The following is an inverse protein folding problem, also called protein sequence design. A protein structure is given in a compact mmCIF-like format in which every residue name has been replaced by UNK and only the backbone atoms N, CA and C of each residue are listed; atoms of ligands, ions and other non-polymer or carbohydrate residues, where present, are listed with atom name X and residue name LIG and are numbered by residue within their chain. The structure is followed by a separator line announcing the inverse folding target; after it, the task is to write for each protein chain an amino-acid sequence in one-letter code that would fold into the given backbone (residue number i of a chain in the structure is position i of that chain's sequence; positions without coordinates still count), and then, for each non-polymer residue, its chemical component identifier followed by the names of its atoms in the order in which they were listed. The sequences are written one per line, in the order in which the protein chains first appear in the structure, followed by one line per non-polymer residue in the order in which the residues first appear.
data_IF_135763805624
#
_entry.id   IF_135763805624
#
_cell.length_a   1.000
_cell.length_b   1.000
_cell.length_c   1.000
_cell.angle_alpha   90.00
_cell.angle_beta   90.00
_cell.angle_gamma   90.00
#
_symmetry.space_group_name_H-M   'P 1'
#
loop_
_entity.id
_entity.type
_entity.pdbx_description
1 polymer ?
#
# COMPACT_ATOMS: atom_id res chain seq x y z
N UNK A 1 -18.32 60.16 -12.21
CA UNK A 1 -18.62 58.91 -10.99
C UNK A 1 -18.33 58.83 -9.69
N UNK A 2 -19.61 58.94 -9.19
CA UNK A 2 -19.17 58.83 -7.52
C UNK A 2 -18.86 57.68 -7.34
N UNK A 3 -17.68 57.17 -6.66
CA UNK A 3 -17.24 56.44 -5.86
C UNK A 3 -17.72 56.15 -4.66
N UNK A 4 -19.00 55.11 -4.53
CA UNK A 4 -19.44 55.09 -3.27
C UNK A 4 -18.36 54.81 -2.00
N UNK A 5 -18.00 55.54 -0.57
CA UNK A 5 -17.13 55.06 -0.23
C UNK A 5 -17.29 53.41 0.30
N UNK A 6 -16.20 52.66 0.44
CA UNK A 6 -16.28 51.36 0.86
C UNK A 6 -16.30 51.44 2.25
N UNK A 7 -17.47 51.19 2.80
CA UNK A 7 -18.01 51.26 4.52
C UNK A 7 -16.52 50.00 5.07
N UNK A 8 -15.87 50.99 6.05
CA UNK A 8 -14.96 50.31 6.61
C UNK A 8 -16.02 49.70 7.59
N UNK A 9 -15.48 48.02 7.73
CA UNK A 9 -16.17 47.08 8.57
C UNK A 9 -15.63 47.22 10.26
N UNK A 10 -16.25 47.94 10.87
CA UNK A 10 -15.90 48.26 12.31
C UNK A 10 -15.58 47.13 13.13
N UNK A 11 -14.75 46.27 12.90
CA UNK A 11 -14.80 45.06 13.83
C UNK A 11 -14.63 45.51 15.23
N UNK A 12 -14.50 46.80 15.80
CA UNK A 12 -14.34 46.97 17.55
C UNK A 12 -15.10 46.99 17.50
N UNK A 13 -16.64 47.91 17.02
CA UNK A 13 -17.56 48.33 17.30
C UNK A 13 -18.74 47.17 17.36
N UNK A 14 -18.42 46.15 16.41
CA UNK A 14 -19.38 44.34 16.45
C UNK A 14 -18.87 43.77 17.49
N UNK A 15 -17.18 43.70 18.28
CA UNK A 15 -16.94 42.87 19.02
C UNK A 15 -17.60 43.74 20.34
N UNK A 16 -17.91 45.36 20.46
CA UNK A 16 -18.48 45.56 22.25
C UNK A 16 -19.75 44.57 21.96
N UNK A 17 -20.39 45.22 20.56
CA UNK A 17 -22.01 44.91 20.69
C UNK A 17 -21.94 43.23 21.11
N UNK A 18 -21.44 41.86 20.82
CA UNK A 18 -21.26 40.72 21.20
C UNK A 18 -21.14 40.76 22.32
N UNK A 19 -20.44 41.53 23.20
CA UNK A 19 -20.13 41.62 24.82
C UNK A 19 -20.58 42.38 25.89
N UNK A 20 -21.66 43.33 24.92
CA UNK A 20 -22.86 44.04 25.46
C UNK A 20 -23.92 42.70 26.31
N UNK A 21 -24.10 42.00 25.65
CA UNK A 21 -25.23 40.46 25.48
C UNK A 21 -24.71 39.74 26.52
N UNK A 22 -24.12 39.95 27.35
CA UNK A 22 -23.05 38.98 28.86
C UNK A 22 -24.44 37.77 28.92
N UNK A 23 -25.34 37.95 29.48
CA UNK A 23 -26.27 36.75 29.35
C UNK A 23 -26.44 35.54 28.89
N UNK A 24 -26.41 36.13 27.03
CA UNK A 24 -26.53 35.42 26.18
C UNK A 24 -24.67 34.65 25.73
N UNK A 25 -23.84 35.23 25.69
CA UNK A 25 -22.39 34.92 25.63
C UNK A 25 -21.89 33.84 26.82
N UNK A 26 -22.29 34.51 27.89
CA UNK A 26 -22.27 33.31 29.41
C UNK A 26 -22.99 31.74 29.02
N UNK A 27 -24.22 31.91 28.56
CA UNK A 27 -24.67 30.82 28.38
C UNK A 27 -24.10 29.66 27.22
N UNK A 28 -24.22 30.56 25.99
CA UNK A 28 -23.61 29.90 24.69
C UNK A 28 -22.04 29.17 25.28
N UNK A 29 -21.25 29.91 26.00
CA UNK A 29 -19.60 29.36 26.45
C UNK A 29 -20.01 28.41 27.22
N UNK A 30 -20.32 28.10 28.42
CA UNK A 30 -21.20 27.43 28.97
C UNK A 30 -21.53 25.90 27.99
N UNK A 31 -22.60 26.70 27.74
CA UNK A 31 -23.23 25.46 26.11
C UNK A 31 -21.54 24.71 26.02
N UNK A 32 -21.46 25.06 25.04
CA UNK A 32 -20.20 25.21 24.09
C UNK A 32 -19.03 24.76 24.88
N UNK A 33 -18.37 24.71 26.10
CA UNK A 33 -17.77 23.71 26.84
C UNK A 33 -18.68 22.46 27.12
N UNK A 34 -19.78 22.47 27.70
CA UNK A 34 -20.43 21.57 27.86
C UNK A 34 -20.38 20.47 27.25
N UNK A 35 -20.40 20.69 25.84
CA UNK A 35 -21.04 20.13 24.36
C UNK A 35 -19.48 19.38 23.92
N UNK A 36 -18.46 20.25 23.94
CA UNK A 36 -17.02 20.02 23.54
C UNK A 36 -16.09 18.81 24.64
N UNK A 37 -16.59 18.90 26.03
CA UNK A 37 -16.45 18.03 27.03
C UNK A 37 -16.97 16.74 26.61
N UNK A 38 -18.13 16.77 26.70
CA UNK A 38 -19.00 15.01 26.04
C UNK A 38 -18.40 14.46 25.01
N UNK A 39 -17.97 15.38 23.64
CA UNK A 39 -17.51 15.27 22.38
C UNK A 39 -15.82 14.82 22.78
N UNK A 40 -15.57 15.72 23.50
CA UNK A 40 -14.08 15.08 23.52
C UNK A 40 -13.64 14.08 24.84
N UNK A 41 -14.77 13.74 25.56
CA UNK A 41 -14.77 12.16 25.74
C UNK A 41 -15.31 11.11 24.81
N UNK A 42 -15.75 11.42 24.21
CA UNK A 42 -16.33 9.87 23.37
C UNK A 42 -15.71 10.14 22.18
N UNK A 43 -14.42 10.76 21.81
CA UNK A 43 -13.75 10.18 21.17
C UNK A 43 -12.63 9.10 21.66
N UNK A 44 -12.47 8.21 20.89
CA UNK A 44 -11.22 7.19 21.46
C UNK A 44 -9.83 7.60 20.99
N UNK A 45 -9.07 7.37 22.21
CA UNK A 45 -7.73 7.21 21.97
C UNK A 45 -7.39 6.23 20.87
N UNK A 46 -6.21 6.96 19.92
CA UNK A 46 -6.11 6.17 18.92
C UNK A 46 -4.25 5.99 19.16
N UNK A 47 -3.48 4.98 18.69
CA UNK A 47 -2.04 4.92 19.06
C UNK A 47 -1.58 4.32 17.70
N UNK A 48 -0.82 4.84 16.92
CA UNK A 48 0.25 4.58 15.94
C UNK A 48 1.70 4.08 16.37
N UNK A 49 1.76 2.78 15.54
CA UNK A 49 2.67 2.14 15.95
C UNK A 49 4.14 2.20 14.05
N UNK A 50 5.15 2.50 14.32
CA UNK A 50 5.58 2.61 12.87
C UNK A 50 6.69 1.58 12.70
N UNK A 51 6.41 0.73 11.63
CA UNK A 51 7.71 0.49 10.79
C UNK A 51 8.48 0.21 9.76
N UNK A 52 9.88 0.91 9.86
CA UNK A 52 10.41 1.65 8.57
C UNK A 52 11.54 0.78 8.30
N UNK A 53 11.42 0.39 7.01
CA UNK A 53 12.06 -0.93 6.21
C UNK A 53 12.84 0.13 4.48
N UNK A 54 14.05 -0.85 4.80
CA UNK A 54 14.56 -0.25 3.28
C UNK A 54 14.39 -1.57 2.16
N UNK A 55 13.71 -1.03 1.26
CA UNK A 55 14.01 -2.31 0.29
C UNK A 55 15.11 -2.56 -0.12
N UNK A 56 15.52 -4.03 -0.55
CA UNK A 56 16.89 -4.47 -1.10
C UNK A 56 17.08 -4.11 -2.86
N UNK A 57 17.44 -3.00 -3.29
CA UNK A 57 17.34 -2.95 -4.90
C UNK A 57 18.11 -4.04 -5.09
N UNK A 58 18.15 -5.17 -5.38
CA UNK A 58 19.29 -6.04 -5.91
C UNK A 58 20.27 -5.33 -6.97
N UNK A 59 20.97 -4.56 -6.83
CA UNK A 59 22.11 -4.06 -7.78
C UNK A 59 22.93 -4.74 -8.67
N UNK A 60 22.35 -5.59 -9.46
CA UNK A 60 22.40 -5.83 -10.32
C UNK A 60 22.70 -4.85 -11.99
N UNK A 61 22.47 -3.67 -11.05
CA UNK A 61 22.97 -2.43 -12.35
C UNK A 61 24.76 -2.71 -12.47
N UNK A 62 24.82 -2.33 -11.58
CA UNK A 62 26.81 -2.35 -11.08
C UNK A 62 27.25 -3.44 -12.10
N UNK A 63 27.28 -4.35 -12.53
CA UNK A 63 27.48 -5.46 -12.95
C UNK A 63 27.31 -5.20 -14.83
N UNK A 64 25.75 -4.62 -14.79
CA UNK A 64 25.34 -4.91 -15.92
C UNK A 64 25.51 -4.00 -16.88
N UNK A 65 26.01 -2.25 -16.02
CA UNK A 65 26.19 -1.20 -16.78
C UNK A 65 27.89 -1.69 -17.30
N UNK A 66 28.82 -1.63 -16.42
CA UNK A 66 29.86 -2.26 -16.87
C UNK A 66 30.44 -3.36 -17.87
N UNK A 67 29.30 -4.41 -17.84
CA UNK A 67 29.16 -4.87 -19.35
C UNK A 67 28.05 -4.64 -20.65
N UNK A 68 27.56 -3.66 -20.39
CA UNK A 68 26.83 -3.12 -21.27
C UNK A 68 27.32 -1.40 -22.15
N UNK A 69 28.74 -1.15 -21.42
CA UNK A 69 29.80 -0.12 -21.86
C UNK A 69 30.43 -1.82 -23.12
N UNK A 70 30.73 -2.59 -22.52
CA UNK A 70 31.84 -2.84 -23.39
C UNK A 70 30.99 -3.46 -24.58
N UNK A 71 29.60 -3.80 -24.22
CA UNK A 71 28.79 -4.33 -25.32
C UNK A 71 28.57 -3.56 -26.46
N UNK A 72 28.41 -2.19 -26.12
CA UNK A 72 28.17 -0.98 -26.95
C UNK A 72 29.54 -0.52 -27.75
N UNK A 73 30.36 -1.46 -27.29
CA UNK A 73 31.98 -0.92 -27.99
C UNK A 73 32.28 -1.97 -29.03
N UNK A 74 31.03 -3.31 -29.25
CA UNK A 74 31.51 -4.52 -29.92
C UNK A 74 29.98 -4.03 -30.94
N UNK A 75 29.19 -3.56 -30.37
CA UNK A 75 28.10 -3.10 -31.18
C UNK A 75 26.65 -4.20 -31.54
N UNK A 76 26.63 -4.69 -29.44
CA UNK A 76 26.14 -5.58 -29.57
C UNK A 76 24.94 -4.68 -28.30
N UNK A 77 23.54 -3.94 -28.69
CA UNK A 77 23.08 -3.09 -28.11
C UNK A 77 22.20 -4.05 -26.92
N UNK A 78 23.00 -4.66 -25.78
CA UNK A 78 22.19 -5.29 -24.47
C UNK A 78 21.63 -4.10 -23.53
N UNK A 79 21.11 -3.04 -24.77
CA UNK A 79 20.15 -2.70 -23.81
C UNK A 79 18.36 -3.13 -23.58
N UNK A 80 17.98 -3.71 -24.87
CA UNK A 80 16.92 -4.33 -25.19
C UNK A 80 16.77 -5.74 -24.44
N UNK A 81 17.60 -6.58 -23.71
CA UNK A 81 17.50 -7.56 -23.15
C UNK A 81 16.90 -7.18 -22.03
N UNK A 82 16.48 -7.08 -21.51
CA UNK A 82 15.67 -7.40 -20.10
C UNK A 82 16.55 -7.69 -18.92
N UNK A 83 16.34 -6.15 -18.59
CA UNK A 83 16.58 -5.89 -16.80
C UNK A 83 15.83 -6.50 -16.60
N UNK A 84 15.86 -7.66 -15.65
CA UNK A 84 15.01 -8.85 -14.75
C UNK A 84 14.92 -7.62 -13.40
N UNK A 85 13.96 -7.15 -13.95
CA UNK A 85 13.34 -6.31 -13.06
C UNK A 85 12.84 -7.21 -12.23
N UNK A 86 13.29 -7.43 -11.38
CA UNK A 86 13.03 -9.07 -10.36
C UNK A 86 12.40 -8.62 -8.95
N UNK A 87 12.16 -6.71 -9.34
CA UNK A 87 11.99 -6.80 -7.98
C UNK A 87 10.34 -6.07 -7.63
N UNK A 88 9.42 -6.61 -7.36
CA UNK A 88 8.27 -5.92 -6.51
C UNK A 88 8.49 -4.14 -6.72
N UNK A 89 8.15 -3.65 -7.26
CA UNK A 89 8.67 -2.02 -7.18
C UNK A 89 7.93 -1.51 -5.98
N UNK A 90 8.84 -0.92 -4.63
CA UNK A 90 8.18 -0.30 -3.80
C UNK A 90 7.04 0.21 -3.98
N UNK A 91 6.76 0.74 -4.87
CA UNK A 91 6.05 1.75 -5.47
C UNK A 91 3.98 0.71 -5.19
N UNK A 92 4.04 -0.59 -5.49
CA UNK A 92 3.81 -1.60 -4.98
C UNK A 92 2.78 -1.95 -3.80
N UNK A 93 3.82 -1.54 -2.91
CA UNK A 93 3.15 -1.88 -1.61
C UNK A 93 2.05 -1.45 -1.07
N UNK A 94 1.87 -0.16 -1.26
CA UNK A 94 0.40 0.45 -0.96
C UNK A 94 -0.26 -0.14 -1.16
N UNK A 95 -0.34 -0.72 -2.86
CA UNK A 95 -1.46 -1.35 -3.50
C UNK A 95 -1.65 -2.61 -2.71
N UNK A 96 -0.56 -3.67 -2.55
CA UNK A 96 -0.58 -5.19 -1.59
C UNK A 96 -1.79 -4.62 -0.50
N UNK A 97 -1.34 -3.80 0.40
CA UNK A 97 -2.60 -3.09 1.31
C UNK A 97 -3.63 -3.18 1.64
N UNK A 98 -3.74 -2.24 0.10
CA UNK A 98 -5.33 -2.66 -0.04
C UNK A 98 -6.10 -3.31 -0.81
N UNK A 99 -5.52 -4.33 -0.83
CA UNK A 99 -6.11 -5.42 -1.66
C UNK A 99 -6.80 -6.85 -0.51
N UNK A 100 -8.01 -6.80 -0.85
CA UNK A 100 -8.57 -7.53 -0.40
C UNK A 100 -7.87 -9.16 0.50
N UNK A 101 -7.24 -9.68 -0.72
CA UNK A 101 -6.80 -10.67 0.03
C UNK A 101 -5.78 -10.58 1.02
N UNK A 102 -4.92 -9.73 1.19
CA UNK A 102 -4.13 -8.96 2.21
C UNK A 102 -4.46 -9.35 3.26
N UNK A 103 -5.80 -8.08 3.64
CA UNK A 103 -6.51 -8.02 4.66
C UNK A 103 -7.11 -9.23 4.94
N UNK A 104 -7.68 -10.00 4.49
CA UNK A 104 -8.64 -11.02 4.89
C UNK A 104 -7.82 -11.75 5.68
N UNK A 105 -6.50 -12.19 5.42
CA UNK A 105 -5.39 -13.22 5.95
C UNK A 105 -4.99 -11.86 7.40
N UNK A 106 -5.41 -11.48 7.88
CA UNK A 106 -5.37 -10.63 9.15
C UNK A 106 -6.48 -10.79 9.77
N UNK A 107 -7.38 -11.13 9.32
CA UNK A 107 -8.52 -11.44 10.75
C UNK A 107 -8.33 -12.29 11.19
N UNK A 108 -7.55 -13.55 11.08
CA UNK A 108 -6.79 -14.56 12.26
C UNK A 108 -6.15 -14.23 12.97
N UNK A 109 -5.38 -13.50 12.87
CA UNK A 109 -4.21 -13.20 14.00
C UNK A 109 -4.79 -12.65 15.10
N UNK A 110 -4.33 -13.39 16.27
CA UNK A 110 -4.21 -13.45 17.60
C UNK A 110 -3.71 -12.38 18.30
N UNK A 111 -4.51 -11.46 18.88
CA UNK A 111 -4.27 -10.20 19.27
C UNK A 111 -4.43 -9.84 20.34
N UNK A 112 -3.79 -9.35 21.29
CA UNK A 112 -3.85 -9.53 22.89
C UNK A 112 -3.84 -7.69 23.44
N UNK A 113 -4.87 -7.71 24.25
CA UNK A 113 -4.82 -6.34 24.45
C UNK A 113 -3.68 -5.68 25.89
N UNK A 114 -3.73 -4.88 25.94
CA UNK A 114 -2.64 -4.13 27.10
C UNK A 114 -3.20 -4.11 28.10
N UNK A 115 -4.64 -3.86 28.69
CA UNK A 115 -5.16 -4.47 30.08
C UNK A 115 -6.42 -5.62 29.92
N UNK A 116 -6.01 -6.67 28.84
CA UNK A 116 -6.39 -7.94 29.22
C UNK A 116 -5.58 -9.01 29.00
N UNK A 117 -6.24 -10.01 29.62
CA UNK A 117 -5.76 -11.32 29.60
C UNK A 117 -6.07 -12.14 28.82
N UNK A 118 -7.39 -11.99 28.18
CA UNK A 118 -7.87 -12.77 26.76
C UNK A 118 -7.00 -12.32 25.59
N UNK A 119 -7.06 -13.83 24.78
CA UNK A 119 -6.59 -13.29 23.14
C UNK A 119 -7.60 -13.51 22.84
N UNK A 120 -7.94 -12.95 21.43
CA UNK A 120 -8.94 -12.71 20.25
C UNK A 120 -8.31 -12.59 19.01
N UNK A 121 -9.39 -12.48 18.23
CA UNK A 121 -8.69 -12.42 16.67
C UNK A 121 -8.97 -11.11 16.37
N UNK A 122 -8.25 -10.39 15.19
CA UNK A 122 -8.06 -8.68 15.09
C UNK A 122 -9.79 -8.56 14.47
N UNK A 123 -9.86 -9.40 13.67
CA UNK A 123 -11.57 -9.34 13.23
C UNK A 123 -12.65 -9.05 14.32
N UNK A 124 -12.15 -9.86 15.09
CA UNK A 124 -13.17 -9.72 16.45
C UNK A 124 -12.88 -8.51 17.66
N UNK A 125 -11.73 -8.24 17.73
CA UNK A 125 -11.33 -7.07 18.01
C UNK A 125 -11.81 -5.83 17.26
N UNK A 126 -11.51 -5.67 16.10
CA UNK A 126 -12.17 -4.77 15.12
C UNK A 126 -13.71 -4.47 15.22
N UNK A 127 -14.11 -5.45 15.41
CA UNK A 127 -15.50 -5.48 15.16
C UNK A 127 -16.35 -5.26 16.75
N UNK A 128 -16.26 -5.43 17.71
CA UNK A 128 -16.07 -5.21 19.20
C UNK A 128 -15.67 -3.97 20.17
N UNK A 129 -14.47 -3.52 19.76
CA UNK A 129 -13.89 -2.57 20.69
C UNK A 129 -13.65 -1.34 19.71
N UNK A 130 -14.39 -1.49 18.36
CA UNK A 130 -14.97 -0.02 17.58
C UNK A 130 -15.39 1.00 17.90
N UNK A 131 -15.37 1.64 19.12
CA UNK A 131 -16.57 2.47 19.77
C UNK A 131 -16.67 3.54 18.68
N UNK A 132 -17.91 3.29 17.94
CA UNK A 132 -18.45 4.52 17.28
C UNK A 132 -19.41 5.46 17.71
N UNK A 133 -19.11 6.55 17.85
CA UNK A 133 -19.19 8.11 18.17
C UNK A 133 -20.85 8.52 18.58
N UNK A 134 -21.53 8.74 19.81
CA UNK A 134 -23.27 8.71 20.01
C UNK A 134 -23.69 9.59 18.49
N UNK A 135 -22.90 10.63 18.19
CA UNK A 135 -23.20 11.27 17.07
C UNK A 135 -23.20 10.89 15.73
N UNK A 136 -22.81 9.63 15.47
CA UNK A 136 -23.33 8.66 14.76
C UNK A 136 -24.51 8.02 15.14
N UNK A 137 -25.16 7.46 16.29
CA UNK A 137 -26.12 6.96 16.28
C UNK A 137 -27.58 7.27 15.18
N UNK A 138 -27.55 8.50 15.56
CA UNK A 138 -28.73 9.05 14.39
C UNK A 138 -29.26 8.41 12.92
N UNK A 139 -27.73 8.78 12.23
CA UNK A 139 -27.10 8.12 10.96
C UNK A 139 -27.10 6.38 10.85
N UNK A 140 -26.83 5.43 11.91
CA UNK A 140 -26.75 4.27 11.89
C UNK A 140 -28.49 4.01 12.59
N UNK A 141 -28.76 4.55 12.96
CA UNK A 141 -30.83 4.39 13.13
C UNK A 141 -31.29 4.85 11.76
N UNK A 142 -31.34 5.60 11.30
CA UNK A 142 -31.38 5.93 10.35
C UNK A 142 -31.23 4.74 9.04
N UNK A 143 -30.21 4.66 8.95
CA UNK A 143 -29.53 3.44 8.36
C UNK A 143 -30.34 1.52 8.53
N UNK A 144 -30.56 2.08 9.66
CA UNK A 144 -31.18 0.24 10.14
C UNK A 144 -32.22 0.78 9.95
N UNK A 145 -33.38 1.69 9.89
CA UNK A 145 -34.44 1.82 9.76
C UNK A 145 -34.69 1.51 8.34
N UNK A 146 -34.05 2.17 7.23
CA UNK A 146 -33.95 1.86 5.88
C UNK A 146 -33.73 0.09 5.52
N UNK A 147 -32.34 -0.73 5.62
CA UNK A 147 -32.24 -1.56 6.29
C UNK A 147 -32.92 -2.65 6.73
N UNK A 148 -34.34 -2.30 7.91
CA UNK A 148 -35.59 -3.47 8.36
C UNK A 148 -36.13 -3.39 7.07
N UNK A 149 -36.28 -2.68 5.63
CA UNK A 149 -36.91 -2.81 4.56
C UNK A 149 -36.38 -3.76 3.30
N UNK A 150 -34.68 -3.85 3.69
CA UNK A 150 -34.66 -5.50 3.31
C UNK A 150 -34.25 -6.53 3.70
N UNK A 151 -34.43 -7.40 2.79
CA UNK A 151 -34.45 -8.74 3.67
C UNK A 151 -32.92 -8.58 4.16
N UNK A 152 -33.16 -9.70 5.44
CA UNK A 152 -31.69 -9.94 5.85
C UNK A 152 -31.11 -10.79 4.97
N UNK A 153 -29.52 -10.52 4.42
CA UNK A 153 -29.20 -11.60 3.65
C UNK A 153 -28.61 -12.39 4.76
N UNK A 154 -28.72 -13.87 4.66
CA UNK A 154 -28.26 -14.70 5.49
C UNK A 154 -26.28 -14.92 5.74
N UNK A 155 -26.08 -14.87 6.62
CA UNK A 155 -24.92 -15.01 7.32
C UNK A 155 -24.00 -15.87 6.09
N UNK A 156 -22.93 -15.50 5.44
CA UNK A 156 -22.22 -16.71 5.05
C UNK A 156 -21.02 -17.71 6.25
N UNK A 157 -21.25 -18.79 7.09
CA UNK A 157 -20.80 -18.88 7.92
C UNK A 157 -19.28 -19.40 7.21
N UNK A 158 -18.13 -18.96 7.42
CA UNK A 158 -16.44 -18.47 6.54
C UNK A 158 -16.61 -17.50 5.68
N UNK A 159 -15.06 -17.39 5.96
CA UNK A 159 -14.50 -16.07 5.04
C UNK A 159 -14.42 -16.92 3.83
N UNK A 160 -15.15 -16.01 2.77
CA UNK A 160 -14.56 -16.28 1.29
C UNK A 160 -14.16 -15.19 0.72
N UNK A 161 -12.94 -15.15 0.00
CA UNK A 161 -12.35 -13.61 -0.79
C UNK A 161 -13.72 -13.50 -1.83
N UNK A 162 -14.21 -14.12 -2.52
CA UNK A 162 -14.94 -13.61 -3.96
C UNK A 162 -16.41 -12.99 -3.44
N UNK A 163 -16.91 -13.94 -2.19
CA UNK A 163 -18.32 -13.14 -1.55
C UNK A 163 -18.19 -12.56 -0.06
N UNK A 164 -17.71 -11.45 0.26
CA UNK A 164 -17.71 -11.02 1.57
C UNK A 164 -18.65 -10.70 2.22
N UNK A 165 -19.32 -10.83 3.04
CA UNK A 165 -19.88 -10.13 4.03
C UNK A 165 -20.50 -9.19 4.31
N UNK A 166 -21.68 -8.05 3.82
CA UNK A 166 -21.44 -6.79 4.80
C UNK A 166 -20.68 -6.07 5.45
N UNK A 167 -20.79 -6.98 6.69
CA UNK A 167 -20.21 -6.79 8.32
C UNK A 167 -17.97 -6.80 7.78
N UNK A 168 -18.05 -8.00 7.07
CA UNK A 168 -16.28 -8.33 6.68
C UNK A 168 -16.36 -7.25 5.78
N UNK A 169 -16.56 -6.80 4.62
CA UNK A 169 -16.80 -5.39 3.76
C UNK A 169 -16.34 -4.00 4.76
N UNK A 170 -17.06 -3.92 5.77
CA UNK A 170 -17.23 -3.00 6.47
C UNK A 170 -15.76 -3.14 7.37
N UNK A 171 -15.35 -4.04 7.64
CA UNK A 171 -14.52 -4.77 8.83
C UNK A 171 -13.11 -4.70 8.03
N UNK A 172 -12.99 -5.01 6.52
CA UNK A 172 -11.87 -4.99 5.65
C UNK A 172 -11.64 -3.06 5.45
N UNK A 173 -12.60 -2.56 5.46
CA UNK A 173 -12.30 -0.98 4.95
C UNK A 173 -11.80 -0.20 6.00
N UNK A 174 -12.02 -0.83 7.62
CA UNK A 174 -11.75 -0.08 8.81
C UNK A 174 -9.91 -0.82 8.81
N UNK A 175 -9.51 -1.73 8.59
CA UNK A 175 -8.27 -2.18 8.42
C UNK A 175 -7.29 -1.64 7.39
N UNK A 176 -8.32 -1.42 6.26
CA UNK A 176 -7.60 -0.47 4.91
C UNK A 176 -7.03 1.05 4.94
N UNK A 177 -7.99 1.24 6.19
CA UNK A 177 -8.01 2.62 7.04
C UNK A 177 -6.84 3.08 8.30
N UNK A 178 -6.79 1.59 8.94
CA UNK A 178 -5.52 1.88 9.87
C UNK A 178 -4.26 1.66 9.41
N UNK A 179 -4.03 1.02 8.45
CA UNK A 179 -2.99 0.65 7.69
C UNK A 179 -2.62 1.60 6.86
N UNK A 180 -1.26 2.23 6.93
CA UNK A 180 -0.57 3.78 5.60
C UNK A 180 0.66 3.12 5.49
N UNK A 181 1.09 2.97 4.16
CA UNK A 181 2.64 2.89 3.79
C UNK A 181 2.64 3.90 2.73
N UNK A 182 3.80 5.00 3.37
CA UNK A 182 4.41 5.64 3.21
C UNK A 182 5.40 5.25 2.22
N UNK A 183 5.84 5.68 1.00
CA UNK A 183 7.18 5.42 0.49
C UNK A 183 7.88 7.06 0.38
N UNK A 184 9.06 7.16 1.10
CA UNK A 184 9.69 8.25 0.62
C UNK A 184 10.59 8.22 -0.88
N UNK A 185 10.24 8.85 -1.95
CA UNK A 185 10.38 8.73 -3.14
C UNK A 185 12.33 9.13 -3.43
N UNK A 186 12.85 10.03 -2.30
CA UNK A 186 14.12 10.27 -2.24
C UNK A 186 15.15 9.48 -1.98
N UNK A 187 14.79 8.54 -0.81
CA UNK A 187 15.38 7.43 -0.25
C UNK A 187 15.33 6.05 -0.12
N UNK A 188 13.71 6.08 -1.12
CA UNK A 188 13.22 4.66 -1.20
C UNK A 188 12.57 4.01 -0.04
N UNK A 189 12.46 5.09 1.00
CA UNK A 189 12.57 3.92 2.80
C UNK A 189 11.24 3.95 2.69
N UNK A 190 10.78 2.75 3.08
CA UNK A 190 9.38 2.48 3.27
C UNK A 190 9.19 2.77 5.07
N UNK A 191 7.96 3.56 4.88
CA UNK A 191 7.05 3.79 6.64
C UNK A 191 5.97 3.16 6.48
N UNK A 192 5.70 2.37 7.37
CA UNK A 192 4.45 1.48 7.34
C UNK A 192 3.98 1.64 9.06
N UNK A 193 2.95 2.48 9.38
CA UNK A 193 2.48 2.96 10.05
C UNK A 193 0.57 1.99 10.29
N UNK A 194 0.64 1.24 11.38
CA UNK A 194 -0.61 0.80 11.87
C UNK A 194 -1.11 1.64 13.06
N UNK A 195 -2.66 2.00 12.78
CA UNK A 195 -3.44 2.98 13.97
C UNK A 195 -4.32 1.93 14.73
N UNK A 196 -4.13 2.04 15.81
CA UNK A 196 -5.11 0.79 16.78
C UNK A 196 -5.64 1.53 17.87
N UNK A 197 -6.79 1.54 18.40
CA UNK A 197 -7.24 2.40 19.81
C UNK A 197 -6.58 1.39 20.94
N UNK A 198 -5.72 0.43 20.93
CA UNK A 198 -4.96 -0.43 21.91
C UNK A 198 -3.41 -0.11 21.04
N UNK A 199 -2.45 0.30 22.36
CA UNK A 199 -1.14 0.36 22.04
C UNK A 199 -0.01 -0.71 21.47
N UNK A 200 -0.98 -2.07 22.46
CA UNK A 200 -0.18 -2.98 22.15
C UNK A 200 -0.28 -3.78 20.59
N UNK A 201 -1.82 -3.78 20.65
CA UNK A 201 -2.49 -3.94 19.35
C UNK A 201 -1.88 -3.69 18.34
N UNK A 202 -1.40 -2.43 17.97
CA UNK A 202 -0.93 -1.24 17.38
C UNK A 202 0.43 -1.96 16.61
N UNK A 203 1.37 -1.96 17.88
CA UNK A 203 2.60 -2.49 17.63
C UNK A 203 2.75 -3.90 17.09
N UNK A 204 2.14 -5.14 17.55
CA UNK A 204 1.56 -6.35 17.17
C UNK A 204 1.86 -6.46 15.68
N UNK A 205 0.27 -5.57 15.63
CA UNK A 205 0.22 -5.88 13.84
C UNK A 205 0.89 -4.85 13.00
N UNK A 206 1.35 -3.93 13.51
CA UNK A 206 2.75 -3.45 12.66
C UNK A 206 3.92 -4.35 12.02
N UNK A 207 4.11 -5.50 13.21
CA UNK A 207 5.23 -6.08 13.17
C UNK A 207 4.96 -7.41 12.09
N UNK A 208 3.61 -7.56 12.45
CA UNK A 208 3.13 -8.59 11.38
C UNK A 208 2.76 -8.38 10.18
N UNK A 209 2.27 -7.40 10.39
CA UNK A 209 2.07 -6.97 8.36
C UNK A 209 3.48 -6.61 8.22
N UNK A 210 4.30 -6.71 8.53
CA UNK A 210 5.71 -6.08 8.28
C UNK A 210 5.96 -7.56 7.70
N UNK A 211 6.41 -8.33 8.81
CA UNK A 211 6.61 -9.84 8.71
C UNK A 211 5.46 -10.74 7.30
N UNK A 212 3.77 -10.25 7.31
CA UNK A 212 3.64 -10.74 6.25
C UNK A 212 3.92 -10.11 4.62
N UNK A 213 4.07 -9.05 4.78
CA UNK A 213 5.26 -8.17 3.55
C UNK A 213 5.67 -9.12 2.87
N UNK A 214 6.84 -9.22 4.07
CA UNK A 214 8.31 -9.92 3.61
C UNK A 214 8.12 -11.30 3.34
N UNK A 215 7.01 -12.28 3.57
CA UNK A 215 7.07 -13.04 3.61
C UNK A 215 6.17 -13.55 2.01
N UNK A 216 5.31 -12.87 1.49
CA UNK A 216 4.83 -12.07 0.52
C UNK A 216 5.87 -11.87 -0.82
N UNK A 217 6.54 -10.85 -0.61
CA UNK A 217 7.26 -10.85 -1.29
C UNK A 217 8.35 -11.76 -2.07
N UNK A 218 8.91 -12.57 -0.86
CA UNK A 218 9.77 -13.80 -0.53
C UNK A 218 9.06 -14.34 -1.67
N UNK A 219 7.87 -14.98 -1.24
CA UNK A 219 6.97 -15.91 -2.22
C UNK A 219 6.95 -15.23 -3.60
N UNK A 220 6.74 -14.43 -3.82
CA UNK A 220 6.69 -13.78 -5.51
C UNK A 220 7.70 -14.15 -6.09
N UNK A 221 8.92 -13.96 -4.94
CA UNK A 221 9.87 -13.55 -6.10
C UNK A 221 10.49 -15.63 -5.91
N UNK A 222 10.26 -16.28 -5.16
CA UNK A 222 10.57 -17.64 -5.33
C UNK A 222 9.77 -17.90 -6.32
N UNK A 223 8.68 -18.20 -6.53
CA UNK A 223 7.53 -18.64 -7.39
C UNK A 223 8.21 -18.02 -9.27
N UNK A 224 8.53 -16.41 -9.10
CA UNK A 224 9.20 -16.39 -10.78
C UNK A 224 10.35 -16.71 -11.00
N UNK A 225 11.36 -16.64 -9.78
CA UNK A 225 12.27 -17.74 -10.37
C UNK A 225 12.22 -18.84 -10.69
N UNK A 226 11.60 -19.63 -10.18
CA UNK A 226 10.84 -21.15 -10.22
C UNK A 226 10.91 -21.44 -11.86
N UNK A 227 9.38 -20.21 -12.18
CA UNK A 227 9.22 -20.18 -13.44
C UNK A 227 9.91 -19.61 -14.36
N UNK A 228 11.13 -19.17 -14.46
CA UNK A 228 12.32 -18.57 -15.12
C UNK A 228 12.97 -19.91 -15.34
N UNK A 229 13.36 -20.75 -14.20
CA UNK A 229 14.26 -21.97 -14.02
C UNK A 229 13.57 -22.87 -15.31
N UNK A 230 12.27 -23.43 -14.97
CA UNK A 230 11.70 -24.28 -15.56
C UNK A 230 11.42 -23.26 -17.31
N UNK A 231 11.48 -22.68 -17.24
CA UNK A 231 11.28 -21.80 -19.12
C UNK A 231 12.87 -22.25 -19.51
N UNK A 232 14.28 -21.84 -18.70
CA UNK A 232 15.54 -22.29 -18.72
C UNK A 232 15.83 -23.51 -19.38
N UNK A 233 15.27 -24.19 -18.59
CA UNK A 233 15.11 -26.04 -18.87
C UNK A 233 14.84 -26.18 -20.11
N UNK A 234 13.87 -26.03 -20.39
CA UNK A 234 12.93 -25.86 -21.69
C UNK A 234 13.37 -25.77 -22.83
N UNK A 235 14.17 -24.38 -23.39
CA UNK A 235 15.12 -23.91 -23.78
C UNK A 235 16.64 -25.05 -24.13
N UNK A 236 16.77 -25.07 -22.58
CA UNK A 236 18.33 -26.22 -22.26
C UNK A 236 17.73 -27.58 -23.45
N UNK A 237 16.64 -28.05 -22.93
CA UNK A 237 16.47 -29.61 -23.31
C UNK A 237 16.25 -29.14 -25.03
N UNK A 238 15.89 -28.33 -25.97
CA UNK A 238 15.35 -28.10 -27.01
C UNK A 238 16.96 -27.57 -27.92
N UNK A 239 17.70 -26.99 -27.14
CA UNK A 239 18.97 -26.54 -27.82
C UNK A 239 20.09 -28.07 -27.58
N UNK A 240 20.13 -29.01 -26.85
CA UNK A 240 20.53 -29.77 -26.35
C UNK A 240 20.25 -31.27 -27.43
N UNK A 241 18.78 -31.46 -27.88
CA UNK A 241 18.47 -32.12 -29.15
C UNK A 241 18.42 -31.85 -30.85
N UNK A 242 18.26 -30.46 -30.32
CA UNK A 242 19.05 -29.68 -31.91
C UNK A 242 20.47 -29.66 -32.13
N UNK A 243 21.50 -29.54 -31.35
CA UNK A 243 22.87 -29.98 -31.11
C UNK A 243 23.14 -31.11 -31.32
N UNK A 244 22.50 -32.25 -30.63
CA UNK A 244 22.84 -34.02 -30.89
C UNK A 244 22.37 -33.91 -32.24
N UNK A 245 21.45 -33.65 -32.92
CA UNK A 245 20.68 -34.20 -34.34
C UNK A 245 21.49 -33.54 -35.26
N UNK A 246 22.20 -32.32 -35.06
CA UNK A 246 23.32 -32.06 -35.82
C UNK A 246 24.40 -32.32 -35.80
N UNK A 247 24.94 -32.68 -34.54
CA UNK A 247 26.15 -33.33 -34.90
C UNK A 247 25.84 -34.83 -34.87
N UNK A 248 24.87 -35.96 -35.01
CA UNK A 248 25.03 -37.43 -35.56
C UNK A 248 24.96 -36.35 -37.30
N UNK A 249 23.87 -35.88 -37.72
CA UNK A 249 24.12 -35.85 -39.30
C UNK A 249 25.66 -35.30 -39.74
N UNK A 250 25.95 -34.50 -38.90
CA UNK A 250 27.62 -34.80 -39.36
C UNK A 250 28.36 -35.82 -39.29
N UNK A 251 28.55 -35.91 -38.42
CA UNK A 251 28.92 -37.90 -37.67
C UNK A 251 28.87 -39.31 -38.97
N UNK A 252 27.53 -39.03 -39.08
CA UNK A 252 26.92 -40.33 -40.12
C UNK A 252 26.89 -39.27 -41.83
N UNK A 253 27.49 -38.37 -41.88
CA UNK A 253 27.96 -37.64 -43.31
C UNK A 253 29.30 -37.87 -43.15
N UNK A 254 30.28 -37.69 -42.38
CA UNK A 254 31.48 -37.76 -42.21
C UNK A 254 32.13 -39.58 -42.34
N UNK A 255 31.25 -40.34 -41.49
CA UNK A 255 31.40 -41.88 -41.95
C UNK A 255 31.02 -42.31 -43.31
N UNK A 256 30.81 -41.87 -43.80
CA UNK A 256 29.72 -42.84 -44.96
C UNK A 256 30.50 -41.88 -46.20
N UNK A 257 31.30 -40.90 -46.08
CA UNK A 257 32.17 -40.39 -47.32
C UNK A 257 33.72 -40.14 -46.36
N UNK A 258 34.28 -40.78 -46.75
CA UNK A 258 35.65 -41.04 -46.34
C UNK A 258 36.81 -40.26 -47.53
N UNK A 259 36.00 -40.43 -48.80
CA UNK A 259 37.27 -40.13 -49.70
C UNK A 259 36.78 -38.51 -49.90
N UNK A 260 37.14 -37.95 -49.00
CA UNK A 260 37.06 -36.06 -49.38
C UNK A 260 37.40 -35.51 -50.58
N UNK A 261 37.85 -36.37 -51.72
CA UNK A 261 38.45 -35.42 -52.86
C UNK A 261 37.77 -34.94 -53.70
N UNK A 262 36.10 -34.81 -53.50
CA UNK A 262 35.28 -34.25 -54.76
C UNK A 262 35.01 -33.11 -53.35
N UNK A 263 35.16 -32.30 -54.52
CA UNK A 263 34.59 -30.88 -53.61
C UNK A 263 33.05 -30.40 -53.35
N UNK A 264 32.64 -31.03 -53.44
CA UNK A 264 31.26 -30.83 -53.50
C UNK A 264 30.96 -31.90 -52.35
N UNK A 265 31.49 -32.57 -51.65
CA UNK A 265 31.77 -33.73 -50.75
C UNK A 265 32.04 -32.61 -49.56
N UNK A 266 32.91 -31.55 -49.59
CA UNK A 266 34.15 -30.70 -48.72
C UNK A 266 32.86 -30.10 -47.95
N UNK A 267 32.37 -29.14 -49.24
CA UNK A 267 31.78 -28.10 -49.11
C UNK A 267 30.14 -28.68 -48.00
N UNK A 268 29.51 -29.64 -48.39
CA UNK A 268 28.43 -30.71 -47.34
C UNK A 268 29.13 -30.34 -46.16
N UNK A 269 30.05 -30.93 -45.91
CA UNK A 269 30.45 -31.58 -44.80
C UNK A 269 31.12 -29.98 -43.71
N UNK A 270 31.51 -29.03 -44.35
CA UNK A 270 31.85 -27.87 -43.78
C UNK A 270 30.78 -27.52 -43.51
N UNK A 271 29.65 -27.27 -44.23
CA UNK A 271 28.39 -26.84 -43.84
C UNK A 271 27.56 -27.53 -42.86
N UNK A 272 27.73 -28.82 -42.68
CA UNK A 272 27.12 -29.49 -41.13
C UNK A 272 27.85 -29.07 -40.39
N UNK A 273 29.28 -29.06 -40.43
CA UNK A 273 30.04 -28.69 -39.38
C UNK A 273 29.90 -27.50 -39.01
N UNK A 274 29.60 -26.45 -39.42
CA UNK A 274 28.92 -25.21 -39.29
C UNK A 274 27.62 -24.90 -38.29
N UNK A 275 26.58 -25.95 -39.19
CA UNK A 275 25.32 -25.99 -38.43
C UNK A 275 25.79 -26.50 -36.99
N UNK A 276 26.47 -27.72 -36.83
CA UNK A 276 26.96 -28.25 -35.39
C UNK A 276 27.39 -27.14 -34.75
N UNK A 277 28.15 -26.46 -34.89
CA UNK A 277 28.56 -25.23 -34.32
C UNK A 277 28.18 -24.42 -33.73
N UNK A 278 27.11 -23.90 -34.62
CA UNK A 278 26.16 -22.64 -34.28
C UNK A 278 24.75 -23.31 -33.09
N UNK A 279 24.60 -24.71 -33.59
CA UNK A 279 23.75 -25.24 -32.41
C UNK A 279 24.42 -25.17 -31.01
N UNK A 280 25.96 -25.82 -30.86
CA UNK A 280 26.71 -26.07 -29.82
C UNK A 280 27.05 -24.51 -29.28
N UNK A 281 27.15 -23.16 -29.99
CA UNK A 281 27.10 -22.11 -29.35
C UNK A 281 25.71 -21.79 -28.55
N UNK A 282 24.22 -22.15 -29.00
CA UNK A 282 23.44 -22.16 -29.06
C UNK A 282 23.22 -22.79 -27.35
N UNK A 283 22.89 -24.18 -27.85
CA UNK A 283 23.44 -24.95 -26.61
C UNK A 283 24.45 -24.97 -25.24
N UNK A 284 25.39 -24.41 -25.41
CA UNK A 284 26.62 -23.46 -24.49
C UNK A 284 26.03 -22.52 -23.79
N UNK A 285 25.24 -21.58 -24.46
CA UNK A 285 24.20 -20.19 -23.72
C UNK A 285 23.37 -20.78 -23.20
N UNK A 286 22.40 -21.73 -23.42
CA UNK A 286 21.24 -22.52 -22.80
C UNK A 286 21.32 -23.03 -21.60
N UNK A 287 23.03 -23.99 -21.67
CA UNK A 287 23.32 -23.84 -20.66
C UNK A 287 23.74 -23.60 -18.81
N UNK A 288 24.36 -22.01 -19.62
CA UNK A 288 24.88 -20.69 -18.81
C UNK A 288 22.95 -19.78 -18.72
N UNK A 289 22.54 -20.34 -19.12
CA UNK A 289 20.88 -19.19 -18.70
C UNK A 289 20.60 -20.06 -17.49
N UNK A 290 20.61 -21.08 -17.85
CA UNK A 290 19.83 -22.59 -16.96
C UNK A 290 20.26 -22.19 -15.55
N UNK A 291 21.87 -22.68 -15.65
CA UNK A 291 22.61 -22.22 -14.48
C UNK A 291 22.32 -21.10 -13.46
N UNK A 292 22.00 -20.01 -14.51
CA UNK A 292 22.13 -18.83 -14.26
C UNK A 292 20.77 -18.69 -13.14
N UNK A 293 19.65 -19.16 -13.94
CA UNK A 293 18.35 -19.40 -13.45
C UNK A 293 18.45 -20.56 -12.03
N UNK A 294 19.05 -21.25 -11.75
CA UNK A 294 19.30 -22.13 -11.08
C UNK A 294 19.77 -21.46 -9.70
N UNK A 295 20.48 -20.86 -10.16
CA UNK A 295 21.37 -19.74 -9.18
C UNK A 295 20.44 -18.55 -8.06
N UNK A 296 19.55 -18.17 -9.18
CA UNK A 296 18.50 -17.53 -8.79
C UNK A 296 17.21 -17.70 -7.45
N UNK A 297 17.29 -19.39 -7.68
CA UNK A 297 16.32 -19.41 -6.63
C UNK A 297 17.10 -20.13 -5.48
N UNK A 298 18.03 -20.20 -5.40
CA UNK A 298 19.13 -20.21 -4.13
C UNK A 298 19.16 -19.07 -3.46
N UNK A 299 19.50 -17.67 -4.50
CA UNK A 299 19.73 -16.41 -3.63
C UNK A 299 18.50 -16.42 -2.55
N UNK A 300 18.89 -16.64 -1.15
CA UNK A 300 18.04 -16.18 -0.20
C UNK A 300 17.88 -14.46 0.41
N UNK A 301 18.00 -13.62 -0.91
CA UNK A 301 18.20 -11.91 -0.41
C UNK A 301 16.83 -11.49 -0.22
N UNK A 302 16.95 -10.83 1.78
CA UNK A 302 15.89 -10.34 2.08
C UNK A 302 15.19 -9.35 0.84
N UNK A 303 13.55 -9.25 1.02
CA UNK A 303 13.33 -8.33 0.50
C UNK A 303 13.59 -6.84 0.61
N UNK A 304 13.59 -6.73 2.13
CA UNK A 304 14.30 -5.31 2.82
C UNK A 304 15.17 -5.49 4.05
N UNK A 305 15.69 -4.60 3.92
CA UNK A 305 16.03 -4.51 5.75
C UNK A 305 15.06 -3.43 6.47
N UNK A 306 15.34 -3.86 7.56
CA UNK A 306 14.56 -3.08 8.89
C UNK A 306 15.41 -2.43 9.05
N UNK A 307 15.09 -0.84 9.26
CA UNK A 307 15.62 0.20 9.84
C UNK A 307 15.16 0.48 11.12
N UNK A 308 13.72 0.44 11.71
CA UNK A 308 13.45 0.51 12.75
C UNK A 308 11.60 -0.50 12.90
N UNK A 309 12.10 -1.20 13.96
CA UNK A 309 11.28 -1.87 14.73
C UNK A 309 10.37 -1.81 15.30
N UNK A 310 8.69 -2.07 14.94
CA UNK A 310 7.47 -2.10 15.96
C UNK A 310 7.85 -1.57 17.01
N UNK A 311 7.34 -0.46 17.82
CA UNK A 311 7.35 -0.27 19.24
C UNK A 311 6.02 0.14 19.64
N UNK A 312 5.58 -0.16 20.88
CA UNK A 312 4.62 -0.01 21.47
C UNK A 312 4.76 1.36 21.96
N UNK A 313 3.69 2.20 21.43
CA UNK A 313 3.72 3.75 21.40
C UNK A 313 2.96 4.27 22.87
N UNK A 314 3.87 4.63 23.45
CA UNK A 314 3.49 5.77 24.65
C UNK A 314 2.58 6.54 24.55
N UNK A 315 2.38 7.58 23.81
CA UNK A 315 1.49 8.69 23.64
C UNK A 315 0.60 8.17 22.26
N UNK A 316 -0.62 8.78 22.26
CA UNK A 316 -1.74 8.72 21.56
C UNK A 316 -1.04 9.39 20.11
N UNK A 317 -1.71 9.54 19.19
CA UNK A 317 -1.83 9.83 17.89
C UNK A 317 -2.89 10.69 17.29
N UNK A 318 -4.14 10.60 18.23
CA UNK A 318 -5.12 10.95 18.08
C UNK A 318 -4.85 12.46 18.91
N UNK A 319 -5.98 13.46 18.19
CA UNK A 319 -6.18 15.02 18.70
C UNK A 319 -6.37 14.91 19.91
N UNK A 320 -5.57 16.21 20.96
CA UNK A 320 -5.33 16.00 22.47
C UNK A 320 -7.07 16.59 22.44
N UNK A 321 -7.78 16.24 24.06
CA UNK A 321 -9.13 16.52 24.18
C UNK A 321 -9.15 17.86 24.26
N UNK A 322 -7.81 18.88 24.55
CA UNK A 322 -7.78 20.39 24.75
C UNK A 322 -8.20 20.83 23.28
N UNK A 323 -7.74 20.78 22.81
CA UNK A 323 -7.68 21.47 20.94
C UNK A 323 -9.49 21.08 20.81
N UNK A 324 -10.16 20.05 20.84
CA UNK A 324 -11.02 19.81 20.58
C UNK A 324 -12.39 20.75 21.59
N UNK A 325 -11.82 20.83 22.52
CA UNK A 325 -12.63 21.90 23.63
C UNK A 325 -12.14 23.30 22.99
N UNK A 326 -10.79 23.62 22.76
CA UNK A 326 -11.29 24.72 22.31
C UNK A 326 -11.81 25.58 20.69
N UNK A 327 -11.28 24.32 20.05
CA UNK A 327 -12.75 24.50 18.85
C UNK A 327 -13.84 24.38 19.26
N UNK A 328 -14.89 23.90 20.34
CA UNK A 328 -16.20 23.97 19.87
C UNK A 328 -16.02 25.18 20.73
N UNK A 329 -15.29 25.88 22.30
CA UNK A 329 -15.28 27.41 22.38
C UNK A 329 -15.18 28.36 21.20
N UNK A 330 -14.33 28.21 20.54
CA UNK A 330 -14.21 29.16 19.36
C UNK A 330 -15.54 28.91 18.75
N UNK A 331 -16.43 28.10 18.24
CA UNK A 331 -17.41 27.88 17.73
C UNK A 331 -18.42 28.07 18.34
N UNK A 332 -19.13 28.39 19.53
CA UNK A 332 -19.42 28.77 20.23
C UNK A 332 -19.75 30.67 20.21
N UNK A 333 -18.38 31.35 20.41
CA UNK A 333 -18.34 32.59 20.20
C UNK A 333 -18.45 33.30 19.09
N UNK A 334 -18.27 32.11 17.80
CA UNK A 334 -18.30 32.64 16.09
C UNK A 334 -20.21 33.16 16.19
N UNK A 335 -20.75 31.37 17.00
CA UNK A 335 -22.26 31.52 16.78
C UNK A 335 -22.77 32.85 17.31
N UNK A 336 -22.34 32.93 18.50
CA UNK A 336 -22.74 34.31 19.10
C UNK A 336 -22.70 35.64 18.28
N UNK A 337 -21.74 35.66 17.65
CA UNK A 337 -21.64 36.71 16.53
C UNK A 337 -22.66 37.30 15.68
N UNK A 338 -22.31 35.98 15.36
CA UNK A 338 -23.36 35.58 14.25
C UNK A 338 -24.67 35.76 14.61
N UNK A 339 -25.42 35.69 15.46
CA UNK A 339 -26.31 35.56 15.97
C UNK A 339 -26.84 36.80 16.68
N UNK A 340 -26.17 37.64 17.50
CA UNK A 340 -26.10 39.06 17.68
C UNK A 340 -26.23 39.94 16.89
N UNK A 341 -24.95 39.96 15.60
CA UNK A 341 -25.07 40.72 14.27
C UNK A 341 -26.22 40.37 13.11
N UNK A 342 -26.04 39.28 13.10
CA UNK A 342 -27.16 38.76 11.93
C UNK A 342 -28.58 38.83 12.43
N UNK A 343 -29.52 38.40 13.69
CA UNK A 343 -30.50 38.18 14.22
C UNK A 343 -31.32 39.44 14.82
N UNK A 344 -30.18 39.78 15.80
CA UNK A 344 -30.60 41.01 16.93
C UNK A 344 -30.51 42.53 16.37
N UNK A 345 -29.40 42.30 14.88
CA UNK A 345 -29.54 43.96 14.28
C UNK A 345 -30.15 43.99 13.36
N UNK A 346 -30.97 43.06 12.77
CA UNK A 346 -31.62 43.15 10.99
C UNK A 346 -30.51 43.47 10.34
N UNK A 347 -29.19 43.18 10.31
CA UNK A 347 -28.15 43.23 9.24
C UNK A 347 -28.02 42.26 8.17
N UNK A 348 -29.08 41.06 8.20
CA UNK A 348 -29.29 39.90 7.40
C UNK A 348 -29.99 40.88 6.06
N UNK A 349 -30.97 41.60 6.36
CA UNK A 349 -31.74 42.09 4.95
C UNK A 349 -30.77 42.91 4.37
N UNK A 350 -29.66 43.76 5.16
CA UNK A 350 -29.07 44.25 4.26
C UNK A 350 -27.81 43.54 3.40
N UNK A 351 -27.44 42.59 3.78
CA UNK A 351 -26.29 41.54 3.21
C UNK A 351 -27.28 41.26 1.58
N UNK A 352 -28.39 40.71 2.00
CA UNK A 352 -29.01 40.12 0.52
C UNK A 352 -29.11 41.07 -0.19
N UNK A 353 -29.46 42.22 -0.07
CA UNK A 353 -29.90 43.35 -0.85
C UNK A 353 -28.96 44.02 -1.92
N UNK A 354 -27.37 43.78 -1.77
CA UNK A 354 -26.18 43.88 -2.45
C UNK A 354 -25.93 42.76 -3.48
N UNK A 355 -26.61 41.77 -3.31
CA UNK A 355 -26.32 40.51 -4.82
C UNK A 355 -27.15 40.83 -5.79
N UNK A 356 -28.38 41.64 -5.79
CA UNK A 356 -29.19 41.39 -6.92
C UNK A 356 -29.54 42.94 -7.23
N UNK A 357 -27.96 43.27 -8.11
CA UNK A 357 -27.51 44.46 -9.03
C UNK A 357 -26.81 43.80 -10.09
#
# INVERSE_FOLDING_TARGET
MDIAPIKEIDFWGMAKKVIAHKRLLYGTFVASIVIGIIVAFNIQKKYTSEVIVAPEISSSMGMADGLSDLASMVGVDLKSGGSSVDAIYPQIYPDIFASNDFVLDLFDIQVQLLDSTGSKTYYQHILKDNHIPFWSYPKLWLVKLIASFKKPQKGVDGVNPFRLSKIQTEVCEVIKSNIKCFLATETNVITLSVTDTDPQVAALMADTIQRKLQNYIMAYRTQKARNDYEFAVKVYKEAQFDYEEARRKYGAYADANTDLEIPSYRLTLEDLENDMQIKYNVFSSAVQQMNTAKMKIQERTPAFTIIQNATIPLKSSSIPRIYILIAFVFLGVLFDAVWVLGWQEHHWGRFFRLGSK
#
